data_IF_856878907645
#
_entry.id   IF_856878907645
#
_cell.length_a   1.000
_cell.length_b   1.000
_cell.length_c   1.000
_cell.angle_alpha   90.00
_cell.angle_beta   90.00
_cell.angle_gamma   90.00
#
_symmetry.space_group_name_H-M   'P 1'
#
loop_
_entity.id
_entity.type
_entity.pdbx_description
1 polymer ?
#
# COMPACT_ATOMS: atom_id res chain seq x y z
N UNK A 1 46.76 -19.60 -9.96
CA UNK A 1 46.56 -18.83 -8.97
C UNK A 1 46.85 -17.47 -10.28
N UNK A 2 45.59 -17.22 -10.83
CA UNK A 2 45.56 -16.34 -12.49
C UNK A 2 45.29 -14.73 -11.67
N UNK A 3 46.04 -13.93 -11.74
CA UNK A 3 46.28 -12.41 -11.45
C UNK A 3 44.93 -11.71 -12.04
N UNK A 4 43.35 -11.92 -11.61
CA UNK A 4 42.73 -10.77 -12.34
C UNK A 4 42.77 -9.83 -12.34
N UNK A 5 43.60 -8.52 -12.93
CA UNK A 5 44.05 -7.35 -13.21
C UNK A 5 42.61 -6.07 -12.38
N UNK A 6 42.79 -5.25 -11.56
CA UNK A 6 41.53 -4.74 -11.40
C UNK A 6 41.81 -3.52 -12.58
N UNK A 7 40.40 -2.65 -13.05
CA UNK A 7 40.26 -1.91 -13.92
C UNK A 7 40.96 -0.97 -13.28
N UNK A 8 41.74 -0.13 -14.10
CA UNK A 8 42.38 1.17 -13.21
C UNK A 8 41.19 2.49 -14.02
N UNK A 9 40.65 2.75 -15.00
CA UNK A 9 39.82 3.23 -15.87
C UNK A 9 38.71 3.74 -15.23
N UNK A 10 38.82 4.90 -15.10
CA UNK A 10 37.56 6.13 -14.48
C UNK A 10 36.44 6.04 -15.67
N UNK A 11 36.90 6.07 -16.37
CA UNK A 11 36.18 6.09 -17.91
C UNK A 11 35.11 4.67 -17.71
N UNK A 12 35.23 3.40 -17.59
CA UNK A 12 34.14 2.39 -17.80
C UNK A 12 33.04 2.22 -16.70
N UNK A 13 33.57 2.79 -15.48
CA UNK A 13 32.92 3.74 -14.19
C UNK A 13 31.60 4.48 -15.22
N UNK A 14 32.00 5.53 -15.48
CA UNK A 14 31.16 6.63 -16.17
C UNK A 14 30.26 5.90 -17.20
N UNK A 15 30.69 4.75 -18.26
CA UNK A 15 30.04 4.36 -19.12
C UNK A 15 29.01 3.33 -18.23
N UNK A 16 29.40 2.52 -16.90
CA UNK A 16 28.46 1.62 -16.79
C UNK A 16 27.27 2.64 -15.72
N UNK A 17 27.75 3.43 -15.54
CA UNK A 17 26.75 4.09 -14.83
C UNK A 17 25.53 4.97 -15.79
N UNK A 18 25.82 5.31 -16.82
CA UNK A 18 24.90 5.78 -18.13
C UNK A 18 24.14 4.75 -18.28
N UNK A 19 24.95 3.37 -18.79
CA UNK A 19 24.36 2.51 -18.89
C UNK A 19 23.04 1.93 -18.13
N UNK A 20 23.35 1.81 -16.71
CA UNK A 20 22.68 1.25 -15.61
C UNK A 20 20.83 2.51 -15.79
N UNK A 21 21.67 3.80 -16.00
CA UNK A 21 20.32 4.75 -16.15
C UNK A 21 19.24 4.38 -17.39
N UNK A 22 20.13 4.14 -18.26
CA UNK A 22 19.70 3.85 -19.81
C UNK A 22 18.24 2.87 -19.73
N UNK A 23 19.01 1.86 -18.75
CA UNK A 23 18.32 0.83 -18.52
C UNK A 23 16.92 0.72 -18.03
N UNK A 24 17.30 1.87 -16.57
CA UNK A 24 16.29 2.10 -15.40
C UNK A 24 15.55 2.59 -16.51
N UNK A 25 16.07 3.66 -17.40
CA UNK A 25 15.07 4.80 -18.04
C UNK A 25 13.97 3.96 -18.94
N UNK A 26 14.38 2.61 -19.76
CA UNK A 26 13.65 2.12 -20.40
C UNK A 26 13.04 1.22 -20.06
N UNK A 27 13.37 0.42 -18.96
CA UNK A 27 12.94 -0.49 -18.02
C UNK A 27 11.27 0.38 -17.49
N UNK A 28 11.38 1.53 -16.72
CA UNK A 28 10.52 2.54 -16.45
C UNK A 28 9.66 2.87 -17.38
N UNK A 29 10.10 3.14 -18.90
CA UNK A 29 8.97 3.27 -19.59
C UNK A 29 8.26 2.13 -20.51
N UNK A 30 8.83 1.10 -20.55
CA UNK A 30 8.30 -0.44 -21.06
C UNK A 30 7.50 -0.45 -20.05
N UNK A 31 7.92 -0.44 -18.53
CA UNK A 31 6.33 -0.91 -17.36
C UNK A 31 5.23 0.00 -17.02
N UNK A 32 5.81 1.56 -17.99
CA UNK A 32 4.84 2.34 -17.84
C UNK A 32 4.20 1.88 -18.76
N UNK A 33 4.44 1.97 -19.76
CA UNK A 33 3.52 1.66 -21.27
C UNK A 33 2.98 0.50 -20.94
N UNK A 34 3.35 -0.63 -20.70
CA UNK A 34 2.43 -1.93 -20.41
C UNK A 34 1.17 -1.61 -18.68
N UNK A 35 1.85 -0.90 -17.94
CA UNK A 35 0.91 -0.48 -16.96
C UNK A 35 -0.43 0.06 -17.54
N UNK A 36 -0.39 1.08 -18.52
CA UNK A 36 -1.00 1.94 -19.25
C UNK A 36 -2.36 1.40 -20.24
N UNK A 37 -1.21 0.40 -20.41
CA UNK A 37 -2.19 -0.49 -21.96
C UNK A 37 -3.08 -1.43 -21.31
N UNK A 38 -3.20 -2.00 -19.81
CA UNK A 38 -4.18 -2.65 -19.50
C UNK A 38 -4.69 -2.49 -17.93
N UNK A 39 -5.10 -1.32 -17.45
CA UNK A 39 -5.64 -0.48 -16.54
C UNK A 39 -7.43 -1.75 -16.87
N UNK A 40 -7.45 -2.21 -15.53
CA UNK A 40 -8.59 -3.60 -15.39
C UNK A 40 -9.80 -2.11 -15.01
N UNK A 41 -10.87 -2.53 -15.67
CA UNK A 41 -11.85 -1.78 -14.80
C UNK A 41 -11.85 -1.57 -13.31
N UNK A 42 -12.36 -0.63 -12.59
CA UNK A 42 -12.43 -0.60 -11.26
C UNK A 42 -13.41 -1.22 -10.36
N UNK A 43 -14.66 -1.69 -10.93
CA UNK A 43 -14.92 -2.92 -10.44
C UNK A 43 -15.00 -3.92 -11.68
N UNK A 44 -14.49 -4.98 -11.22
CA UNK A 44 -14.15 -6.18 -12.13
C UNK A 44 -15.33 -7.49 -12.18
N UNK A 45 -15.55 -7.95 -12.67
CA UNK A 45 -16.71 -9.29 -13.07
C UNK A 45 -16.79 -9.81 -11.11
N UNK A 46 -15.65 -10.70 -10.72
CA UNK A 46 -16.16 -10.50 -9.31
C UNK A 46 -16.29 -9.82 -8.02
N UNK A 47 -16.16 -8.50 -8.45
CA UNK A 47 -16.60 -7.69 -7.39
C UNK A 47 -18.22 -7.19 -7.77
N UNK A 48 -18.36 -7.40 -8.81
CA UNK A 48 -19.88 -7.21 -9.63
C UNK A 48 -20.55 -8.52 -9.05
N UNK A 49 -20.49 -9.42 -8.88
CA UNK A 49 -20.73 -10.71 -8.35
C UNK A 49 -21.25 -10.53 -7.05
N UNK A 50 -19.87 -10.19 -6.16
CA UNK A 50 -19.84 -10.06 -4.95
C UNK A 50 -20.83 -8.85 -4.80
N UNK A 51 -21.01 -7.93 -5.39
CA UNK A 51 -22.28 -6.82 -5.17
C UNK A 51 -23.63 -7.23 -5.30
N UNK A 52 -23.64 -8.73 -6.75
CA UNK A 52 -24.91 -8.93 -6.62
C UNK A 52 -25.17 -10.01 -5.30
N UNK A 53 -24.99 -10.71 -5.21
CA UNK A 53 -24.56 -11.40 -3.73
C UNK A 53 -24.70 -11.24 -2.90
N UNK A 54 -24.51 -9.41 -2.04
CA UNK A 54 -24.83 -8.88 -1.24
C UNK A 54 -25.94 -7.79 -1.43
N UNK A 55 -26.27 -7.63 -2.36
CA UNK A 55 -27.76 -7.07 -2.57
C UNK A 55 -28.94 -7.92 -2.66
N UNK A 56 -28.48 -9.29 -2.15
CA UNK A 56 -29.35 -10.64 -2.01
C UNK A 56 -30.59 -9.98 -3.08
N UNK A 57 -30.37 -9.70 -4.29
CA UNK A 57 -31.09 -9.86 -6.21
C UNK A 57 -31.54 -11.33 -6.03
N UNK A 58 -32.11 -11.85 -5.27
CA UNK A 58 -32.98 -13.09 -5.39
C UNK A 58 -34.02 -13.22 -6.33
N UNK A 59 -34.66 -12.02 -6.73
CA UNK A 59 -35.19 -12.13 -7.89
C UNK A 59 -34.86 -11.55 -9.41
N UNK A 60 -35.04 -12.94 -10.43
CA UNK A 60 -34.23 -13.06 -11.68
C UNK A 60 -34.14 -11.52 -11.92
N UNK A 61 -35.80 -11.15 -12.02
CA UNK A 61 -35.66 -9.33 -12.80
C UNK A 61 -34.69 -8.16 -12.22
N UNK A 62 -34.59 -8.39 -10.89
CA UNK A 62 -33.44 -7.41 -10.36
C UNK A 62 -31.93 -7.85 -10.87
N UNK A 63 -31.61 -8.93 -10.65
CA UNK A 63 -30.30 -9.62 -11.05
C UNK A 63 -30.14 -9.36 -12.40
N UNK A 64 -31.18 -9.41 -13.23
CA UNK A 64 -30.80 -8.94 -14.76
C UNK A 64 -30.83 -7.50 -14.37
N UNK A 65 -31.64 -6.45 -14.25
CA UNK A 65 -31.19 -5.14 -13.88
C UNK A 65 -29.99 -4.92 -13.83
N UNK A 66 -29.70 -5.39 -12.71
CA UNK A 66 -27.73 -5.19 -12.11
C UNK A 66 -26.89 -5.47 -12.87
N UNK A 67 -27.12 -6.63 -13.84
CA UNK A 67 -26.09 -6.84 -15.00
C UNK A 67 -25.89 -6.03 -16.29
N UNK A 68 -27.02 -5.61 -16.20
CA UNK A 68 -27.29 -4.79 -17.52
C UNK A 68 -26.59 -3.37 -16.94
N UNK A 69 -26.65 -2.87 -15.88
CA UNK A 69 -25.87 -1.59 -15.27
C UNK A 69 -24.33 -1.89 -15.06
N UNK A 70 -23.98 -3.32 -14.87
CA UNK A 70 -22.57 -3.46 -15.22
C UNK A 70 -21.70 -3.44 -16.46
N UNK A 71 -22.49 -4.42 -16.89
CA UNK A 71 -22.33 -4.30 -19.03
C UNK A 71 -22.36 -3.20 -19.40
N UNK A 72 -23.00 -1.71 -19.16
CA UNK A 72 -23.28 -0.67 -19.70
C UNK A 72 -22.32 0.10 -18.55
N UNK A 73 -21.74 -0.02 -17.82
CA UNK A 73 -20.28 0.21 -17.42
C UNK A 73 -19.16 0.08 -17.34
N UNK A 74 -18.95 -1.25 -18.16
CA UNK A 74 -17.59 -2.12 -18.78
C UNK A 74 -17.94 -1.89 -19.95
N UNK A 75 -18.78 -1.48 -20.75
CA UNK A 75 -18.65 -1.28 -22.29
C UNK A 75 -18.10 0.27 -22.17
N UNK A 76 -19.11 1.68 -21.52
CA UNK A 76 -18.76 2.71 -21.41
C UNK A 76 -16.89 3.14 -20.88
N UNK A 77 -16.44 2.23 -19.97
CA UNK A 77 -14.77 2.10 -19.46
C UNK A 77 -14.09 1.52 -20.39
N UNK A 78 -14.56 0.27 -21.47
CA UNK A 78 -13.87 -0.14 -22.57
C UNK A 78 -13.64 1.05 -23.89
N UNK A 79 -14.82 2.14 -23.84
CA UNK A 79 -14.95 2.99 -25.07
C UNK A 79 -13.58 3.86 -24.40
N UNK A 80 -14.33 4.15 -23.33
CA UNK A 80 -13.29 5.18 -22.40
C UNK A 80 -11.72 5.10 -22.32
N UNK A 81 -11.47 3.48 -22.33
CA UNK A 81 -9.73 2.99 -22.54
C UNK A 81 -9.41 2.71 -23.49
N UNK A 82 -10.32 2.71 -24.57
CA UNK A 82 -9.89 2.58 -25.92
C UNK A 82 -9.71 4.10 -26.66
N UNK A 83 -9.96 5.19 -26.58
CA UNK A 83 -9.57 6.54 -26.53
C UNK A 83 -8.11 6.61 -26.02
N UNK A 84 -8.35 6.10 -24.80
CA UNK A 84 -6.95 6.37 -24.30
C UNK A 84 -5.49 5.44 -24.61
N UNK A 85 -5.90 4.18 -24.97
CA UNK A 85 -5.10 3.24 -25.92
C UNK A 85 -4.68 3.59 -27.06
N UNK A 86 -5.89 4.27 -27.83
CA UNK A 86 -5.33 4.81 -28.84
C UNK A 86 -4.68 5.94 -29.38
N UNK A 87 -4.56 6.84 -27.93
CA UNK A 87 -3.51 8.01 -27.69
C UNK A 87 -2.34 7.08 -27.43
N UNK A 88 -1.89 6.16 -26.54
CA UNK A 88 -0.56 5.74 -26.20
C UNK A 88 -0.13 4.95 -27.28
N UNK A 89 -0.96 4.31 -28.69
CA UNK A 89 -0.76 3.75 -29.30
C UNK A 89 -0.04 4.59 -30.93
N UNK A 90 -0.91 5.79 -30.57
CA UNK A 90 -0.40 7.09 -31.36
C UNK A 90 1.16 7.54 -30.78
N UNK A 91 1.14 7.82 -29.83
CA UNK A 91 2.57 8.37 -29.22
C UNK A 91 3.68 7.03 -29.36
N UNK A 92 3.48 6.08 -29.51
CA UNK A 92 4.59 5.12 -30.16
C UNK A 92 5.10 4.66 -31.93
N UNK A 93 3.82 5.40 -32.74
CA UNK A 93 4.36 5.36 -33.80
C UNK A 93 4.61 6.54 -34.22
N UNK A 94 6.31 6.95 -34.42
CA UNK A 94 6.22 8.25 -35.07
C UNK A 94 5.59 8.00 -36.76
N UNK A 95 4.81 9.15 -37.19
CA UNK A 95 3.62 9.00 -38.17
C UNK A 95 2.64 8.74 -37.95
N UNK A 96 1.35 10.10 -37.73
CA UNK A 96 0.93 10.13 -38.38
C UNK A 96 0.59 11.22 -39.20
N UNK A 97 0.62 11.13 -40.82
CA UNK A 97 -0.17 11.45 -41.68
C UNK A 97 -1.42 11.70 -41.38
N UNK A 98 -2.20 13.06 -41.49
CA UNK A 98 -3.86 12.83 -41.40
C UNK A 98 -4.29 12.45 -42.74
N UNK A 99 -5.25 11.97 -42.81
CA UNK A 99 -6.33 11.41 -44.36
C UNK A 99 -5.58 12.50 -45.21
N UNK A 100 -5.57 13.91 -44.87
CA UNK A 100 -4.79 15.28 -45.59
C UNK A 100 -3.41 14.53 -45.97
N UNK A 101 -2.76 14.03 -45.65
CA UNK A 101 -1.42 14.38 -45.86
C UNK A 101 -0.34 14.52 -44.96
N UNK A 102 -0.71 15.29 -44.29
CA UNK A 102 0.04 16.36 -43.16
C UNK A 102 0.39 15.57 -41.55
N UNK A 103 1.51 15.57 -41.17
CA UNK A 103 1.83 15.48 -40.23
C UNK A 103 1.38 16.47 -38.93
N UNK A 104 0.40 15.85 -38.06
CA UNK A 104 -0.14 16.46 -36.82
C UNK A 104 0.87 16.72 -35.76
N UNK A 105 1.17 18.29 -35.53
CA UNK A 105 2.09 18.70 -34.50
C UNK A 105 2.14 17.80 -33.29
N UNK A 106 3.29 17.36 -32.90
CA UNK A 106 3.52 16.31 -32.18
C UNK A 106 2.95 17.03 -30.52
N UNK A 107 2.11 16.26 -29.83
CA UNK A 107 1.05 17.07 -28.65
C UNK A 107 2.16 17.37 -27.84
N UNK A 108 1.95 18.02 -27.01
CA UNK A 108 2.68 18.95 -25.59
C UNK A 108 2.48 17.98 -24.99
N UNK A 109 4.05 17.67 -23.83
CA UNK A 109 3.66 17.22 -22.59
C UNK A 109 2.40 17.64 -21.73
N UNK A 110 2.23 18.99 -21.89
CA UNK A 110 0.98 19.64 -21.13
C UNK A 110 -0.11 18.80 -21.85
N UNK A 111 -0.39 19.11 -23.04
CA UNK A 111 -1.93 18.78 -23.92
C UNK A 111 -2.13 16.98 -23.25
N UNK A 112 -0.72 16.27 -23.05
CA UNK A 112 -1.14 14.68 -22.69
C UNK A 112 -1.61 14.64 -21.44
N UNK A 113 -1.07 15.67 -20.79
CA UNK A 113 -1.42 15.79 -18.91
C UNK A 113 -2.36 16.40 -18.66
N UNK A 114 -2.90 17.40 -19.93
CA UNK A 114 -4.61 17.70 -19.78
C UNK A 114 -5.47 16.71 -20.15
N UNK A 115 -5.46 16.02 -21.28
CA UNK A 115 -6.22 15.05 -21.75
C UNK A 115 -6.19 13.85 -20.64
N UNK A 116 -5.47 13.65 -19.89
CA UNK A 116 -4.81 12.32 -19.05
C UNK A 116 -6.07 12.56 -17.85
N UNK A 117 -5.67 14.14 -17.44
CA UNK A 117 -6.68 14.18 -16.06
C UNK A 117 -8.05 14.37 -16.77
N UNK A 118 -8.29 14.78 -17.61
CA UNK A 118 -10.21 14.93 -17.81
C UNK A 118 -10.18 13.10 -18.07
N UNK A 119 -9.75 12.11 -18.46
CA UNK A 119 -10.18 11.21 -18.57
C UNK A 119 -10.41 10.08 -17.00
N UNK A 120 -9.59 10.80 -16.33
CA UNK A 120 -9.35 9.78 -14.77
C UNK A 120 -10.57 10.85 -14.42
N UNK A 121 -11.39 12.31 -14.52
CA UNK A 121 -12.54 13.01 -14.21
C UNK A 121 -13.71 12.01 -14.29
N UNK A 122 -13.26 11.25 -16.05
CA UNK A 122 -14.26 10.43 -16.18
C UNK A 122 -15.01 9.34 -15.69
N UNK A 123 -13.70 8.68 -15.33
CA UNK A 123 -13.55 7.30 -14.48
C UNK A 123 -14.14 7.34 -13.41
N UNK A 124 -13.84 8.20 -12.66
CA UNK A 124 -15.05 8.73 -11.21
C UNK A 124 -16.26 9.23 -11.85
N UNK A 125 -16.65 9.81 -12.43
CA UNK A 125 -17.93 9.93 -13.25
C UNK A 125 -18.98 8.56 -13.62
N UNK A 126 -18.00 7.68 -14.38
CA UNK A 126 -17.99 6.25 -14.64
C UNK A 126 -18.55 5.66 -13.21
N UNK A 127 -18.02 6.04 -12.21
CA UNK A 127 -18.12 4.98 -10.87
C UNK A 127 -19.29 5.84 -10.30
N UNK A 128 -19.29 6.86 -10.65
CA UNK A 128 -20.65 7.89 -9.58
C UNK A 128 -21.80 7.06 -10.19
N UNK A 129 -21.78 7.40 -11.32
CA UNK A 129 -23.16 7.02 -12.51
C UNK A 129 -23.55 5.13 -12.21
N UNK A 130 -22.26 4.48 -12.36
CA UNK A 130 -22.65 3.36 -11.80
C UNK A 130 -23.15 2.58 -10.62
N UNK A 131 -22.68 3.62 -9.49
CA UNK A 131 -23.77 3.52 -8.11
C UNK A 131 -24.87 4.06 -7.69
N UNK A 132 -25.30 5.25 -9.07
CA UNK A 132 -26.69 5.70 -9.05
C UNK A 132 -27.43 4.83 -9.79
N UNK A 133 -26.95 4.40 -10.56
CA UNK A 133 -27.96 3.52 -12.05
C UNK A 133 -27.92 1.98 -10.63
N UNK A 134 -26.73 1.78 -9.94
CA UNK A 134 -27.28 0.42 -9.00
C UNK A 134 -28.09 0.39 -8.05
N UNK A 135 -28.43 1.70 -7.41
CA UNK A 135 -29.12 2.18 -6.48
C UNK A 135 -30.96 2.41 -7.23
N UNK A 136 -31.08 2.44 -8.46
CA UNK A 136 -32.31 2.73 -9.08
C UNK A 136 -32.85 1.57 -9.63
N UNK A 137 -31.71 0.34 -9.89
CA UNK A 137 -31.76 -0.94 -10.33
C UNK A 137 -31.95 -1.92 -8.90
N UNK A 138 -31.92 -1.40 -7.71
CA UNK A 138 -32.07 -1.85 -6.95
C UNK A 138 -33.04 -1.03 -6.03
N UNK A 139 -34.40 -1.03 -6.18
CA UNK A 139 -35.34 -0.61 -5.31
C UNK A 139 -35.45 -1.51 -3.91
N UNK A 140 -35.79 -0.36 -2.80
CA UNK A 140 -35.38 -0.85 -1.53
C UNK A 140 -33.90 -1.45 -0.78
N UNK A 141 -33.08 -1.56 -1.65
CA UNK A 141 -31.72 -1.88 -1.68
C UNK A 141 -30.60 -0.59 -1.21
N UNK A 142 -30.64 0.32 -1.38
CA UNK A 142 -30.42 2.16 -0.73
C UNK A 142 -28.89 1.77 -0.62
N UNK A 143 -29.62 1.20 1.17
CA UNK A 143 -28.16 1.02 2.28
C UNK A 143 -27.41 0.49 1.64
N UNK A 144 -27.51 -0.30 1.37
CA UNK A 144 -26.62 -1.81 0.59
C UNK A 144 -25.87 -1.25 -0.50
N UNK A 145 -26.68 -0.41 -1.62
CA UNK A 145 -25.67 -0.31 -2.44
C UNK A 145 -24.62 1.28 -1.94
N UNK A 146 -25.18 2.04 -0.88
CA UNK A 146 -24.48 3.10 -0.26
C UNK A 146 -23.19 2.43 0.21
N UNK A 147 -23.44 0.72 1.57
CA UNK A 147 -22.31 0.30 1.67
C UNK A 147 -21.30 -0.72 0.56
N UNK A 148 -21.61 -0.84 -0.54
CA UNK A 148 -20.41 -1.38 -1.66
C UNK A 148 -20.05 -0.18 -2.22
N UNK A 149 -20.50 1.00 -2.33
CA UNK A 149 -20.01 2.24 -2.80
C UNK A 149 -18.47 2.36 -1.47
N UNK A 150 -18.96 2.68 -0.18
CA UNK A 150 -17.88 3.15 1.08
C UNK A 150 -16.81 1.28 0.60
N UNK A 151 -17.24 0.57 0.44
CA UNK A 151 -16.59 -0.79 0.94
C UNK A 151 -15.47 -0.59 -0.40
N UNK A 152 -15.94 -0.37 -1.39
CA UNK A 152 -15.20 0.24 -2.61
C UNK A 152 -14.45 0.88 -2.60
N UNK A 153 -14.52 2.84 -2.00
CA UNK A 153 -13.31 3.23 -2.01
C UNK A 153 -12.60 2.75 -0.90
N UNK A 154 -13.06 2.14 0.56
CA UNK A 154 -12.12 1.74 1.81
C UNK A 154 -11.34 0.74 0.99
N UNK A 155 -11.69 -0.45 0.15
CA UNK A 155 -10.99 -1.19 -0.35
C UNK A 155 -9.51 -0.70 -1.36
N UNK A 156 -10.28 0.25 -2.26
CA UNK A 156 -9.02 1.05 -3.04
C UNK A 156 -8.21 1.79 -2.26
N UNK A 157 -8.47 2.50 -1.38
CA UNK A 157 -7.75 3.26 -0.45
C UNK A 157 -6.89 2.66 0.57
N UNK A 158 -7.49 1.11 1.20
CA UNK A 158 -7.00 1.02 2.40
C UNK A 158 -5.78 -0.56 1.66
N UNK A 159 -6.33 -1.27 0.50
CA UNK A 159 -5.94 -2.44 0.43
C UNK A 159 -4.60 -2.34 -0.85
N UNK A 160 -3.96 -1.20 -0.98
CA UNK A 160 -2.74 -1.05 -1.42
C UNK A 160 -1.70 -0.93 -0.76
N UNK A 161 -1.54 -1.58 -0.01
CA UNK A 161 -0.74 -1.39 0.94
C UNK A 161 -0.69 -2.39 2.04
N UNK A 162 -0.86 -3.68 1.83
CA UNK A 162 -0.86 -5.00 2.86
C UNK A 162 0.54 -5.26 2.70
N UNK A 163 1.81 -4.37 2.59
CA UNK A 163 2.86 -5.31 2.50
C UNK A 163 3.24 -3.83 2.38
N UNK A 164 3.33 -2.27 2.66
CA UNK A 164 3.94 -1.58 2.56
C UNK A 164 3.63 -0.55 3.86
N UNK A 165 4.62 0.08 4.57
CA UNK A 165 4.96 0.69 5.87
C UNK A 165 3.92 1.76 5.29
N UNK A 166 3.23 2.38 6.29
CA UNK A 166 2.52 3.32 6.53
C UNK A 166 0.85 3.12 5.86
N UNK A 167 0.76 2.42 5.33
CA UNK A 167 -0.78 1.97 5.34
C UNK A 167 -1.70 1.20 6.50
N UNK A 168 -2.56 1.92 6.99
CA UNK A 168 -3.41 1.30 8.15
C UNK A 168 -4.06 0.22 7.42
N UNK A 169 -4.44 -0.89 8.56
CA UNK A 169 -5.32 -2.46 8.25
C UNK A 169 -6.47 -1.85 7.98
N UNK A 170 -7.40 -2.31 7.09
CA UNK A 170 -8.72 -2.51 7.21
C UNK A 170 -9.18 -3.09 8.49
N UNK A 171 -9.84 -2.26 9.11
CA UNK A 171 -10.26 -2.97 10.23
C UNK A 171 -12.07 -4.02 10.27
N UNK A 172 -12.38 -3.56 9.35
CA UNK A 172 -13.44 -4.76 8.73
C UNK A 172 -12.94 -5.56 8.18
N UNK A 173 -12.13 -5.66 7.37
CA UNK A 173 -11.53 -7.09 6.86
C UNK A 173 -10.61 -7.90 8.26
N UNK A 174 -9.76 -7.07 8.79
CA UNK A 174 -9.44 -7.48 10.27
C UNK A 174 -10.56 -8.58 10.97
N UNK A 175 -11.64 -7.91 11.35
CA UNK A 175 -12.73 -8.35 11.69
C UNK A 175 -13.50 -9.49 11.46
N UNK A 176 -13.30 -9.81 10.09
CA UNK A 176 -13.81 -11.26 9.30
C UNK A 176 -13.12 -11.94 9.24
N UNK A 177 -11.67 -11.56 9.11
CA UNK A 177 -10.70 -12.70 9.29
C UNK A 177 -10.42 -13.12 10.84
N UNK A 178 -10.60 -12.56 11.80
CA UNK A 178 -10.37 -13.01 13.21
C UNK A 178 -11.79 -13.78 13.94
N UNK A 179 -12.66 -12.90 13.73
CA UNK A 179 -13.97 -12.81 14.34
C UNK A 179 -15.24 -12.60 13.51
N UNK A 180 -15.34 -13.65 12.46
CA UNK A 180 -16.76 -13.33 11.42
C UNK A 180 -17.71 -13.42 11.96
N UNK A 181 -17.87 -14.15 13.42
CA UNK A 181 -19.18 -13.64 14.16
C UNK A 181 -19.66 -12.55 15.03
N UNK A 182 -18.54 -12.10 15.15
CA UNK A 182 -18.48 -10.58 15.86
C UNK A 182 -18.77 -9.52 15.27
N UNK A 183 -19.25 -9.32 13.47
CA UNK A 183 -19.89 -8.75 12.92
C UNK A 183 -21.61 -8.61 12.87
N UNK A 184 -22.18 -9.73 13.48
CA UNK A 184 -23.23 -9.55 13.92
C UNK A 184 -23.59 -9.04 15.03
N UNK A 185 -22.57 -9.34 16.25
CA UNK A 185 -22.84 -8.38 17.45
C UNK A 185 -23.40 -6.77 17.62
N UNK A 186 -24.31 -6.54 17.78
CA UNK A 186 -25.09 -5.04 17.79
C UNK A 186 -23.79 -3.53 18.04
N UNK A 187 -23.34 -4.16 18.71
CA UNK A 187 -21.88 -3.13 19.56
C UNK A 187 -20.79 -3.07 18.34
N UNK A 188 -20.52 -4.18 17.72
CA UNK A 188 -19.53 -4.14 16.85
C UNK A 188 -19.75 -3.79 15.55
N UNK A 189 -20.92 -4.02 15.34
CA UNK A 189 -21.48 -3.94 14.15
C UNK A 189 -21.63 -2.27 13.75
N UNK A 190 -22.38 -1.65 14.83
CA UNK A 190 -22.16 0.19 15.10
C UNK A 190 -21.00 0.86 14.83
N UNK A 191 -20.29 0.51 15.76
CA UNK A 191 -19.08 0.73 15.67
C UNK A 191 -18.12 0.49 13.46
N UNK A 192 -18.20 -0.48 12.94
CA UNK A 192 -17.38 -0.89 11.68
C UNK A 192 -18.41 0.14 11.04
N UNK A 193 -19.72 -0.06 11.49
CA UNK A 193 -20.39 1.49 10.38
C UNK A 193 -20.14 2.68 10.74
N UNK A 194 -19.40 3.19 11.61
CA UNK A 194 -19.30 4.14 11.93
C UNK A 194 -17.21 4.62 11.73
N UNK A 195 -16.77 3.78 11.63
CA UNK A 195 -15.55 3.56 11.04
C UNK A 195 -15.60 3.92 9.81
N UNK A 196 -16.72 2.66 8.99
CA UNK A 196 -16.46 3.01 7.78
C UNK A 196 -16.49 4.31 6.68
N UNK A 197 -17.95 5.02 7.33
CA UNK A 197 -18.38 6.63 6.91
C UNK A 197 -16.85 7.19 7.40
N UNK A 198 -16.42 7.26 8.63
CA UNK A 198 -15.16 8.06 8.51
C UNK A 198 -13.81 7.28 7.91
N UNK A 199 -13.56 6.37 7.50
CA UNK A 199 -12.75 6.37 6.34
C UNK A 199 -13.22 6.92 4.94
N UNK A 200 -14.71 6.49 4.69
CA UNK A 200 -15.03 6.92 3.37
C UNK A 200 -14.94 8.03 2.93
N UNK A 201 -15.59 9.57 4.43
CA UNK A 201 -14.65 10.39 4.05
C UNK A 201 -13.39 11.04 3.25
N UNK A 202 -12.38 10.39 3.90
CA UNK A 202 -11.29 10.16 3.47
C UNK A 202 -10.89 9.71 2.16
N UNK A 203 -11.06 8.78 1.71
CA UNK A 203 -10.82 7.28 1.10
C UNK A 203 -11.19 7.89 -0.23
N UNK A 204 -12.80 8.74 -0.45
CA UNK A 204 -12.83 8.91 -1.91
C UNK A 204 -12.39 9.78 -2.40
N UNK A 205 -12.89 10.87 -2.09
CA UNK A 205 -11.44 12.13 -2.00
C UNK A 205 -9.59 11.69 -2.29
N UNK A 206 -9.24 10.97 -1.43
CA UNK A 206 -8.06 10.32 -1.82
C UNK A 206 -8.01 9.79 -3.06
N UNK A 207 -8.64 8.95 -3.34
CA UNK A 207 -8.84 7.93 -4.46
C UNK A 207 -8.84 8.98 -5.68
N UNK A 208 -9.32 9.68 -5.98
CA UNK A 208 -9.67 10.42 -6.95
C UNK A 208 -8.49 11.52 -6.97
N UNK A 209 -8.20 12.04 -5.97
CA UNK A 209 -6.66 12.77 -5.88
C UNK A 209 -5.32 11.77 -6.49
N UNK A 210 -5.48 10.67 -5.91
CA UNK A 210 -3.99 9.83 -6.12
C UNK A 210 -4.13 9.04 -8.04
N UNK A 211 -5.27 8.95 -8.48
CA UNK A 211 -5.74 8.98 -9.85
C UNK A 211 -5.14 10.07 -10.76
N UNK A 212 -5.60 11.35 -10.35
CA UNK A 212 -4.68 12.53 -10.81
C UNK A 212 -3.66 12.85 -10.90
N UNK A 213 -3.15 12.68 -9.69
CA UNK A 213 -1.91 12.73 -9.10
C UNK A 213 -0.83 11.51 -10.44
N UNK A 214 -0.90 10.10 -10.65
CA UNK A 214 -0.62 9.56 -11.46
C UNK A 214 0.61 9.95 -12.76
N UNK A 215 -0.45 10.53 -13.72
CA UNK A 215 0.29 10.77 -14.74
C UNK A 215 1.09 12.15 -14.75
N UNK A 216 0.98 13.07 -13.83
CA UNK A 216 1.80 14.32 -13.79
C UNK A 216 3.20 14.25 -13.46
N UNK A 217 3.48 12.65 -12.49
CA UNK A 217 4.55 12.39 -12.38
C UNK A 217 5.47 12.23 -13.43
N UNK A 218 5.42 11.54 -14.80
CA UNK A 218 6.59 11.73 -15.86
C UNK A 218 6.72 12.86 -15.89
N UNK A 219 6.00 13.91 -15.86
CA UNK A 219 5.81 15.58 -16.47
C UNK A 219 7.22 15.88 -15.50
N UNK A 220 6.59 15.76 -14.44
CA UNK A 220 7.67 16.68 -13.19
C UNK A 220 8.82 15.89 -12.78
N UNK A 221 9.51 14.50 -13.57
CA UNK A 221 10.31 13.73 -13.58
C UNK A 221 11.04 14.31 -14.56
N UNK A 222 10.65 14.78 -16.19
CA UNK A 222 11.22 15.26 -17.12
C UNK A 222 11.55 16.69 -17.26
N UNK A 223 10.77 17.31 -16.18
CA UNK A 223 10.89 19.00 -16.28
C UNK A 223 11.74 19.38 -14.36
N UNK A 224 12.41 18.17 -14.06
CA UNK A 224 12.81 18.49 -12.53
C UNK A 224 12.28 19.55 -11.86
N UNK A 225 10.93 19.28 -12.14
CA UNK A 225 10.28 20.32 -10.94
C UNK A 225 9.95 19.36 -9.58
N UNK A 226 10.73 19.97 -8.52
CA UNK A 226 11.00 19.96 -7.15
C UNK A 226 9.48 20.11 -6.39
N UNK A 227 8.88 20.94 -6.99
CA UNK A 227 7.43 21.27 -6.41
C UNK A 227 6.67 20.75 -6.80
N UNK A 228 6.05 20.56 -8.10
CA UNK A 228 5.27 19.17 -8.56
C UNK A 228 5.62 18.09 -8.07
N UNK A 229 6.90 16.86 -8.36
CA UNK A 229 6.91 16.24 -7.57
C UNK A 229 6.46 16.05 -5.71
N UNK A 230 6.75 17.40 -5.42
CA UNK A 230 6.57 16.97 -3.81
C UNK A 230 4.96 16.99 -3.99
N UNK A 231 4.44 17.82 -4.46
CA UNK A 231 2.81 18.47 -4.70
C UNK A 231 2.02 16.70 -5.20
N UNK A 232 2.47 16.24 -6.19
CA UNK A 232 2.52 14.66 -6.50
C UNK A 232 2.58 13.75 -4.99
N UNK A 233 3.57 13.68 -4.47
CA UNK A 233 3.71 13.00 -3.35
C UNK A 233 2.69 13.29 -2.51
N UNK A 234 2.41 14.53 -1.76
CA UNK A 234 2.00 14.62 -0.40
C UNK A 234 -0.08 14.54 -1.45
N UNK A 235 -0.27 14.55 -2.91
CA UNK A 235 -1.39 14.13 -3.64
C UNK A 235 -1.55 12.86 -2.92
N UNK A 236 -0.84 12.16 -2.92
CA UNK A 236 -0.69 10.28 -3.19
C UNK A 236 -0.36 9.81 -1.33
N UNK A 237 -0.08 10.70 -0.92
CA UNK A 237 0.39 10.01 0.54
C UNK A 237 -0.46 10.61 1.81
N UNK A 238 -1.00 12.28 1.55
CA UNK A 238 -1.81 12.68 2.20
C UNK A 238 -2.93 12.51 3.23
N UNK A 239 -3.26 11.70 2.12
CA UNK A 239 -4.17 11.12 2.83
C UNK A 239 -4.10 9.64 4.47
N UNK A 240 -2.99 9.13 4.23
CA UNK A 240 -2.58 8.31 5.30
C UNK A 240 -2.50 8.49 6.61
N UNK A 241 -1.74 9.70 7.06
CA UNK A 241 -2.24 10.19 8.35
C UNK A 241 -3.39 10.25 9.08
N UNK A 242 -4.01 10.74 7.94
CA UNK A 242 -5.64 11.01 8.36
C UNK A 242 -6.43 9.23 8.54
N UNK A 243 -6.24 8.77 7.61
CA UNK A 243 -6.62 7.55 7.73
C UNK A 243 -6.19 6.78 8.94
N UNK A 244 -4.71 6.80 9.12
CA UNK A 244 -4.01 5.80 10.31
C UNK A 244 -4.59 6.99 11.43
N UNK A 245 -4.80 7.71 11.56
CA UNK A 245 -5.90 8.53 13.05
C UNK A 245 -7.12 7.79 13.16
N UNK A 246 -7.82 7.50 11.87
CA UNK A 246 -8.99 6.98 12.28
C UNK A 246 -9.03 5.36 12.44
N UNK A 247 -8.32 4.38 12.12
CA UNK A 247 -7.69 3.55 12.28
C UNK A 247 -7.15 3.34 13.92
N UNK A 248 -6.83 4.40 14.16
CA UNK A 248 -6.20 4.02 15.93
C UNK A 248 -7.21 4.39 16.52
N UNK A 249 -7.84 5.24 16.19
CA UNK A 249 -9.52 5.91 17.32
C UNK A 249 -9.87 4.63 17.25
N UNK A 250 -10.55 4.11 15.66
CA UNK A 250 -11.39 2.76 16.18
C UNK A 250 -11.10 1.52 16.75
N UNK A 251 -9.83 1.00 16.48
CA UNK A 251 -8.97 -0.30 16.77
C UNK A 251 -9.35 -0.85 18.24
N UNK A 252 -9.27 0.10 19.43
CA UNK A 252 -9.24 -0.32 21.10
C UNK A 252 -10.83 -0.39 21.22
N UNK A 253 -11.42 0.61 20.64
CA UNK A 253 -13.46 0.73 20.78
C UNK A 253 -13.87 -0.79 20.39
N UNK A 254 -13.41 -1.30 18.94
CA UNK A 254 -13.91 -2.62 18.31
C UNK A 254 -13.20 -3.63 19.21
N UNK A 255 -12.40 -3.60 19.66
CA UNK A 255 -11.31 -4.42 20.68
C UNK A 255 -12.55 -4.10 21.34
N UNK A 256 -13.00 -3.44 22.51
CA UNK A 256 -13.62 -3.63 23.39
C UNK A 256 -15.19 -3.93 23.68
N UNK A 257 -16.02 -3.89 22.21
CA UNK A 257 -16.61 -4.17 21.99
C UNK A 257 -17.00 -5.79 21.62
N UNK A 258 -15.40 -6.64 21.72
CA UNK A 258 -15.66 -7.91 21.29
C UNK A 258 -15.41 -8.59 22.78
N UNK A 259 -15.62 -10.28 22.47
CA UNK A 259 -15.30 -10.97 23.52
C UNK A 259 -13.75 -11.01 24.00
N UNK A 260 -13.25 -10.90 25.57
CA UNK A 260 -12.04 -11.03 25.60
C UNK A 260 -10.97 -11.71 24.97
N UNK A 261 -11.43 -13.30 24.69
CA UNK A 261 -10.58 -13.94 23.72
C UNK A 261 -10.46 -13.10 22.06
N UNK A 262 -10.92 -12.87 21.63
CA UNK A 262 -11.37 -11.83 20.41
C UNK A 262 -11.02 -11.14 20.17
N UNK A 263 -10.69 -10.30 21.47
CA UNK A 263 -9.93 -8.63 21.32
C UNK A 263 -8.88 -8.66 21.64
N UNK A 264 -8.27 -9.50 22.39
CA UNK A 264 -6.83 -9.89 22.69
C UNK A 264 -6.04 -10.15 20.83
N UNK A 265 -6.79 -11.08 20.38
CA UNK A 265 -6.40 -11.96 19.25
C UNK A 265 -6.31 -10.46 18.17
N UNK A 266 -7.72 -9.79 18.19
CA UNK A 266 -7.52 -8.76 17.67
C UNK A 266 -6.69 -7.34 17.51
N UNK A 267 -6.30 -6.86 19.10
CA UNK A 267 -5.17 -6.07 19.16
C UNK A 267 -4.01 -6.76 18.59
N UNK A 268 -3.70 -7.87 18.92
CA UNK A 268 -2.11 -8.43 18.45
C UNK A 268 -1.84 -7.82 16.55
N UNK A 269 -3.22 -8.81 16.34
CA UNK A 269 -3.25 -8.70 14.89
C UNK A 269 -3.16 -7.56 14.07
N UNK A 270 -4.55 -6.60 15.04
CA UNK A 270 -4.21 -4.75 14.61
C UNK A 270 -2.72 -4.44 14.38
N UNK A 271 -2.01 -4.52 15.58
CA UNK A 271 -0.64 -3.78 16.20
C UNK A 271 0.30 -4.43 14.25
N UNK A 272 0.51 -5.65 14.57
CA UNK A 272 0.67 -7.07 13.46
C UNK A 272 0.80 -6.20 11.93
N UNK A 273 -0.34 -5.99 11.58
CA UNK A 273 -0.42 -4.89 10.64
C UNK A 273 -0.11 -4.12 10.12
N UNK A 274 -0.42 -2.99 11.30
CA UNK A 274 0.01 -1.35 11.76
C UNK A 274 1.01 -0.76 11.53
N UNK A 275 2.60 -2.07 11.79
CA UNK A 275 3.71 -1.72 12.10
C UNK A 275 4.09 -2.74 11.04
N UNK A 276 4.42 -3.52 10.29
CA UNK A 276 4.37 -4.63 9.47
C UNK A 276 5.96 -4.76 9.63
N UNK A 277 7.14 -3.76 9.53
CA UNK A 277 8.67 -3.47 10.09
C UNK A 277 9.13 -3.82 11.28
N UNK A 278 8.08 -3.36 12.28
CA UNK A 278 8.70 -3.73 13.51
C UNK A 278 8.37 -5.24 14.14
N UNK A 279 7.15 -5.53 13.89
CA UNK A 279 6.76 -6.63 14.40
C UNK A 279 7.12 -7.98 13.47
N UNK A 280 7.16 -7.39 12.71
CA UNK A 280 7.69 -9.15 11.87
C UNK A 280 8.76 -9.70 12.73
N UNK A 281 8.54 -11.31 12.05
CA UNK A 281 9.41 -12.18 13.13
C UNK A 281 10.65 -11.90 12.60
N UNK A 282 11.71 -11.76 13.11
CA UNK A 282 13.46 -11.22 13.13
C UNK A 282 14.22 -12.72 12.71
N UNK A 283 15.45 -12.89 11.97
CA UNK A 283 15.68 -13.72 12.08
C UNK A 283 16.20 -14.82 13.36
N UNK A 284 16.32 -14.27 14.36
CA UNK A 284 16.74 -14.77 15.63
C UNK A 284 15.59 -15.54 16.08
N UNK A 285 14.09 -14.86 16.09
CA UNK A 285 12.38 -15.59 16.62
C UNK A 285 12.62 -16.96 15.66
N UNK A 286 13.36 -17.15 14.57
CA UNK A 286 13.04 -18.51 13.79
C UNK A 286 14.42 -18.81 14.33
N UNK A 287 15.37 -18.48 14.68
CA UNK A 287 16.23 -19.59 15.47
C UNK A 287 16.01 -20.19 16.42
N UNK A 288 15.37 -19.04 17.83
CA UNK A 288 15.21 -19.51 19.00
C UNK A 288 14.14 -20.57 18.87
N UNK A 289 13.14 -20.22 17.75
CA UNK A 289 12.15 -21.78 17.52
C UNK A 289 12.06 -22.56 17.01
N UNK A 290 13.08 -22.63 15.86
CA UNK A 290 14.34 -23.96 15.61
C UNK A 290 15.05 -24.57 16.42
N UNK A 291 15.59 -23.47 17.88
CA UNK A 291 16.29 -24.55 18.66
C UNK A 291 15.20 -25.12 19.63
N UNK A 292 14.25 -24.27 19.93
CA UNK A 292 13.39 -25.26 20.50
C UNK A 292 12.50 -26.38 20.18
N UNK A 293 12.12 -26.52 19.03
CA UNK A 293 12.04 -27.40 18.57
C UNK A 293 12.99 -28.81 18.38
N UNK A 294 14.00 -28.67 19.16
CA UNK A 294 15.25 -29.72 18.83
C UNK A 294 14.62 -30.69 20.39
N UNK A 295 14.40 -32.11 19.21
CA UNK A 295 14.49 -33.00 20.49
C UNK A 295 15.43 -33.57 21.64
N UNK A 296 16.72 -32.96 21.33
CA UNK A 296 18.41 -33.67 21.57
C UNK A 296 18.49 -32.80 22.95
N UNK A 297 17.62 -31.40 23.39
CA UNK A 297 17.80 -30.46 24.14
C UNK A 297 17.83 -31.17 25.51
N UNK A 298 18.73 -31.29 26.54
CA UNK A 298 18.02 -31.26 28.00
C UNK A 298 17.52 -30.76 28.47
N UNK A 299 16.60 -31.09 29.88
CA UNK A 299 15.63 -29.97 30.27
C UNK A 299 16.50 -28.22 30.56
N UNK A 300 17.70 -28.47 31.23
CA UNK A 300 18.19 -27.16 31.28
C UNK A 300 18.36 -25.78 29.97
N UNK A 301 18.90 -27.08 29.01
CA UNK A 301 18.78 -25.98 27.91
C UNK A 301 18.02 -25.82 27.00
N UNK A 302 16.80 -26.16 27.32
CA UNK A 302 15.21 -25.75 26.74
C UNK A 302 14.93 -24.82 28.05
N UNK A 303 15.59 -24.67 29.32
CA UNK A 303 14.98 -23.73 30.15
C UNK A 303 15.89 -22.27 30.20
N UNK A 304 17.19 -22.72 29.70
CA UNK A 304 17.61 -21.81 29.14
C UNK A 304 17.51 -20.61 27.58
N UNK A 305 16.92 -21.89 26.85
CA UNK A 305 16.63 -21.27 25.80
C UNK A 305 15.20 -20.17 26.18
N UNK A 306 14.26 -20.70 26.81
CA UNK A 306 12.90 -20.09 27.23
C UNK A 306 13.25 -18.65 27.73
N UNK A 307 13.99 -19.11 29.01
CA UNK A 307 14.29 -17.86 29.42
C UNK A 307 15.06 -16.73 28.37
N UNK A 308 16.14 -17.24 27.58
CA UNK A 308 16.91 -16.09 26.53
C UNK A 308 15.33 -15.40 25.48
N UNK A 309 14.25 -16.48 25.25
CA UNK A 309 12.93 -15.72 24.74
C UNK A 309 12.00 -14.70 25.09
N UNK A 310 11.95 -15.63 26.59
CA UNK A 310 11.13 -14.39 27.28
C UNK A 310 12.31 -12.94 27.98
N UNK A 311 13.12 -13.27 27.81
CA UNK A 311 14.14 -12.01 28.00
C UNK A 311 14.32 -11.21 27.51
N UNK A 312 14.69 -11.86 25.48
CA UNK A 312 14.53 -11.14 24.20
C UNK A 312 12.82 -10.29 24.23
N UNK A 313 12.16 -11.04 24.41
CA UNK A 313 10.44 -10.43 24.15
C UNK A 313 10.19 -9.26 25.03
N UNK A 314 11.07 -9.46 26.50
CA UNK A 314 10.83 -7.78 27.50
C UNK A 314 11.72 -6.82 27.10
N UNK A 315 12.81 -6.94 26.59
CA UNK A 315 13.85 -6.05 25.51
C UNK A 315 13.08 -5.38 24.45
N UNK A 316 12.54 -6.36 23.73
CA UNK A 316 12.18 -5.83 22.66
C UNK A 316 10.44 -5.22 22.81
N UNK A 317 9.76 -5.22 23.72
CA UNK A 317 8.58 -4.95 23.98
C UNK A 317 9.18 -2.82 24.34
N UNK A 318 9.81 -2.44 25.14
CA UNK A 318 9.93 -1.09 25.29
C UNK A 318 10.82 -0.69 23.69
N UNK A 319 11.69 -1.43 23.20
CA UNK A 319 11.69 -0.74 21.77
C UNK A 319 11.05 -0.56 20.46
N UNK A 320 10.17 -2.14 20.75
CA UNK A 320 9.32 -2.01 19.73
C UNK A 320 8.05 -0.82 20.27
N UNK A 321 7.71 0.00 20.97
CA UNK A 321 6.70 0.88 21.29
C UNK A 321 7.35 2.40 20.63
N UNK A 322 8.81 2.60 21.23
CA UNK A 322 9.64 3.60 20.47
C UNK A 322 10.03 3.68 19.26
N UNK A 323 10.00 2.51 18.22
CA UNK A 323 10.01 2.48 16.98
C UNK A 323 8.13 2.50 16.29
N UNK A 324 7.25 2.32 16.95
CA UNK A 324 5.98 2.39 16.72
C UNK A 324 5.61 3.59 16.97
N UNK A 325 5.92 4.53 17.84
CA UNK A 325 6.05 6.01 18.28
C UNK A 325 6.61 6.57 17.31
N UNK A 326 7.87 6.66 16.80
CA UNK A 326 8.64 7.07 15.84
C UNK A 326 8.08 6.70 14.08
N UNK A 327 7.26 5.32 14.18
CA UNK A 327 6.88 5.42 13.02
C UNK A 327 5.39 6.14 12.80
N UNK A 328 4.62 6.64 13.88
CA UNK A 328 3.26 7.03 13.98
C UNK A 328 4.00 8.45 13.49
N UNK A 329 4.77 9.15 14.39
CA UNK A 329 5.30 10.54 13.98
C UNK A 329 6.35 10.83 12.25
N UNK A 330 6.84 9.52 11.67
CA UNK A 330 7.37 9.44 10.73
C UNK A 330 5.48 9.64 9.71
N UNK A 331 4.61 8.74 9.69
CA UNK A 331 3.97 8.88 8.88
C UNK A 331 2.08 9.46 9.84
N UNK A 332 2.66 10.75 10.38
CA UNK A 332 2.36 11.53 10.68
C UNK A 332 2.30 13.08 9.81
N UNK A 333 1.31 13.41 9.71
CA UNK A 333 1.15 15.03 8.79
C UNK A 333 2.59 15.62 8.53
N UNK A 334 3.34 16.04 9.51
CA UNK A 334 4.62 16.76 9.43
C UNK A 334 5.41 15.38 8.71
N UNK A 335 5.85 14.65 9.45
CA UNK A 335 6.77 13.30 8.74
C UNK A 335 6.39 13.08 7.60
N UNK A 336 5.23 12.94 6.78
CA UNK A 336 4.43 12.61 5.24
C UNK A 336 5.01 14.16 5.21
N UNK A 337 4.78 14.82 4.90
CA UNK A 337 5.19 15.85 4.62
C UNK A 337 6.88 16.31 3.61
N UNK A 338 7.28 15.71 4.64
CA UNK A 338 8.79 15.78 5.26
C UNK A 338 9.30 14.50 4.26
N UNK A 339 8.59 13.57 4.06
CA UNK A 339 9.30 12.43 3.17
C UNK A 339 8.34 12.58 1.87
N UNK A 340 7.45 13.03 1.59
CA UNK A 340 7.18 13.87 0.25
C UNK A 340 8.17 14.48 -0.26
N UNK A 341 9.20 15.79 0.44
CA UNK A 341 10.03 15.73 -0.25
C UNK A 341 11.06 15.24 -0.35
N UNK A 342 11.71 14.84 0.43
CA UNK A 342 12.64 13.73 0.49
C UNK A 342 12.53 12.86 -0.61
N UNK A 343 11.61 12.46 -1.11
CA UNK A 343 11.41 11.14 -2.29
C UNK A 343 11.50 12.43 -3.18
N UNK A 344 10.78 13.46 -3.00
CA UNK A 344 10.87 14.04 -4.52
C UNK A 344 12.07 14.82 -4.84
N UNK A 345 13.42 15.22 -3.94
CA UNK A 345 14.95 14.86 -3.78
C UNK A 345 15.34 14.28 -4.88
N UNK A 346 15.42 12.89 -4.20
CA UNK A 346 15.54 11.76 -4.22
C UNK A 346 15.34 11.29 -5.88
N UNK A 347 14.22 11.41 -5.94
CA UNK A 347 13.91 10.97 -7.21
C UNK A 347 14.68 12.01 -8.40
N UNK A 348 14.44 13.28 -8.54
CA UNK A 348 14.79 14.12 -9.04
C UNK A 348 16.54 14.10 -9.27
N UNK A 349 16.93 13.45 -8.48
CA UNK A 349 18.41 12.80 -8.28
C UNK A 349 19.51 13.88 -7.50
N UNK A 350 18.54 15.28 -7.07
CA UNK A 350 18.73 15.98 -6.13
C UNK A 350 19.79 15.77 -4.86
N UNK A 351 21.03 15.80 -4.54
CA UNK A 351 21.24 14.97 -3.96
C UNK A 351 20.87 15.12 -2.23
N UNK A 352 20.62 14.49 -1.48
CA UNK A 352 20.30 14.80 -0.35
C UNK A 352 21.67 15.10 0.22
N UNK A 353 21.49 16.31 0.57
CA UNK A 353 23.10 16.83 1.23
C UNK A 353 23.16 16.92 2.86
N UNK A 354 22.30 15.79 3.05
CA UNK A 354 22.32 15.45 4.55
C UNK A 354 21.48 14.12 4.61
N UNK A 355 21.21 13.38 5.66
CA UNK A 355 20.86 12.28 6.16
C UNK A 355 19.47 13.00 6.64
N UNK A 356 18.14 12.71 6.09
CA UNK A 356 17.22 12.68 7.26
C UNK A 356 16.98 12.33 8.56
N UNK A 357 16.89 13.43 9.08
CA UNK A 357 17.27 13.14 10.76
C UNK A 357 16.27 11.93 11.25
N UNK A 358 15.39 12.19 10.73
CA UNK A 358 14.12 11.03 11.39
C UNK A 358 14.41 9.40 10.89
N UNK A 359 14.71 9.56 9.59
CA UNK A 359 15.64 8.16 9.17
C UNK A 359 16.66 7.92 10.05
N UNK A 360 17.73 8.94 10.42
CA UNK A 360 18.74 8.42 10.94
C UNK A 360 18.23 7.94 12.79
N UNK A 361 17.14 8.64 13.31
CA UNK A 361 16.44 8.12 14.67
C UNK A 361 15.88 6.54 14.18
N UNK A 362 15.35 6.58 13.67
CA UNK A 362 15.01 5.26 12.94
C UNK A 362 16.09 3.90 12.73
N UNK A 363 17.35 4.24 12.34
CA UNK A 363 18.61 3.65 11.48
C UNK A 363 19.05 3.25 12.99
N UNK A 364 19.14 4.26 14.25
CA UNK A 364 20.11 3.95 15.57
C UNK A 364 18.91 3.14 16.29
N UNK A 365 17.21 3.32 15.90
CA UNK A 365 16.96 2.04 17.07
C UNK A 365 16.87 0.93 16.06
N UNK A 366 16.99 0.87 15.06
CA UNK A 366 17.08 -0.54 14.05
C UNK A 366 18.46 -1.03 14.69
N UNK A 367 19.92 -0.40 14.35
CA UNK A 367 21.06 -0.64 14.97
C UNK A 367 21.23 -1.49 16.42
N UNK A 368 20.30 -0.51 17.35
CA UNK A 368 20.01 -1.08 18.50
C UNK A 368 19.52 -2.81 18.44
N UNK A 369 18.20 -3.03 17.93
CA UNK A 369 18.08 -4.24 17.45
C UNK A 369 18.50 -5.10 16.95
N UNK A 370 19.34 -4.20 15.98
CA UNK A 370 20.37 -5.58 15.21
C UNK A 370 21.27 -5.68 16.46
N UNK A 371 21.71 -5.19 17.27
CA UNK A 371 23.11 -5.39 18.58
C UNK A 371 22.65 -6.72 19.37
N UNK A 372 21.40 -6.03 19.62
CA UNK A 372 20.49 -7.15 20.49
C UNK A 372 20.60 -8.55 20.20
N UNK A 373 20.57 -8.58 18.50
CA UNK A 373 19.79 -9.45 17.67
C UNK A 373 21.49 -10.52 17.57
N UNK A 374 22.78 -10.09 17.42
CA UNK A 374 23.79 -10.50 17.29
C UNK A 374 24.45 -10.95 18.99
N UNK A 375 23.62 -10.24 20.05
CA UNK A 375 24.14 -11.31 20.89
C UNK A 375 23.46 -12.18 21.74
N UNK A 376 22.26 -11.86 20.94
CA UNK A 376 21.39 -13.74 21.30
C UNK A 376 21.60 -15.09 20.72
N UNK A 377 22.23 -14.70 19.25
CA UNK A 377 22.55 -15.63 18.61
C UNK A 377 23.77 -15.91 18.65
N UNK A 378 24.95 -15.09 19.71
CA UNK A 378 26.09 -15.52 20.35
C UNK A 378 25.40 -16.61 21.57
N UNK A 379 24.69 -16.11 22.41
CA UNK A 379 24.62 -16.54 23.56
C UNK A 379 23.59 -17.84 23.07
N UNK A 380 23.06 -18.44 22.37
CA UNK A 380 22.52 -19.50 21.62
C UNK A 380 23.28 -20.10 21.14
N UNK A 381 24.02 -20.15 20.49
CA UNK A 381 25.34 -20.63 20.05
C UNK A 381 26.23 -21.87 21.28
N UNK A 382 26.08 -20.88 22.38
CA UNK A 382 26.99 -21.18 23.24
C UNK A 382 25.96 -22.46 24.35
N UNK A 383 24.54 -22.22 24.37
CA UNK A 383 23.77 -23.10 24.93
C UNK A 383 23.52 -24.27 24.13
N UNK A 384 24.23 -24.39 22.66
CA UNK A 384 23.35 -25.51 21.68
C UNK A 384 25.04 -26.48 22.02
N UNK A 385 25.97 -25.90 21.86
CA UNK A 385 27.51 -26.16 22.29
C UNK A 385 27.76 -26.98 23.39
N UNK A 386 27.03 -26.83 24.63
CA UNK A 386 27.08 -27.32 25.96
C UNK A 386 27.77 -26.21 26.57
N UNK A 387 28.26 -24.90 26.24
CA UNK A 387 29.15 -24.49 26.67
C UNK A 387 28.40 -23.46 28.55
N UNK A 388 28.18 -24.22 29.29
CA UNK A 388 28.36 -22.99 30.43
C UNK A 388 28.88 -22.44 31.05
N UNK A 389 28.11 -21.05 31.28
CA UNK A 389 28.85 -19.72 31.69
C UNK A 389 29.44 -20.14 32.96
N UNK A 390 30.43 -20.38 33.71
CA UNK A 390 30.65 -20.25 34.85
C UNK A 390 30.54 -18.91 35.41
#
# INVERSE_FOLDING_TARGET
>A
MSHVGRPSGTWEWTALRWWCVVVALLTSWAASSAVVAQEAPPISRGMFEEHVHRLELTNEADAARAREVFDRFTADYDALMAVHTGFYGWRSGFDRVDPSGTLNEPWSLSDSVRFINARQGEVERLLDRYFRDLREASPGRTAQVDWLERAFYRRQSLAQGRDDSGNPPDLIALVEEIAPHALEAPAVAVLLRKFEEAIHAIARPAYSAARTADLSRQRFIAERDLEGMTAWWVRRLGSRPAMREVVARFAPMIAGAMPEENAERFRREYERRMYPAILRPTRIDVLIEAALARNDLNDEQRERIESMRAGLEARRASERRRLMAAEDDLYGTPGVMRQCEWLARAMLQLAPSGEFEEHARHREALQAYRALGAEIEAELGRVLDGETRE
#
